data_IF_527367931951
#
_entry.id   IF_527367931951
#
_cell.length_a   1.000
_cell.length_b   1.000
_cell.length_c   1.000
_cell.angle_alpha   90.00
_cell.angle_beta   90.00
_cell.angle_gamma   90.00
#
_symmetry.space_group_name_H-M   'P 1'
#
loop_
_entity.id
_entity.type
_entity.pdbx_description
1 polymer ?
#
# COMPACT_ATOMS: atom_id res chain seq x y z
N UNK A 1 -39.12 -54.75 6.45
CA UNK A 1 -38.07 -54.11 7.05
C UNK A 1 -37.09 -54.53 6.22
N UNK A 2 -36.28 -53.39 5.92
CA UNK A 2 -34.37 -53.51 4.77
C UNK A 2 -33.78 -52.99 5.59
N UNK A 3 -32.70 -53.00 5.92
CA UNK A 3 -31.89 -52.76 6.77
C UNK A 3 -30.43 -52.33 5.41
N UNK A 4 -30.30 -51.22 5.80
CA UNK A 4 -29.20 -49.83 5.39
C UNK A 4 -28.44 -50.50 5.42
N UNK A 5 -26.91 -51.26 4.50
CA UNK A 5 -25.61 -51.05 4.88
C UNK A 5 -25.24 -49.70 4.49
N UNK A 6 -24.25 -49.33 5.39
CA UNK A 6 -23.20 -48.20 5.35
C UNK A 6 -22.24 -48.69 4.95
N UNK A 7 -21.60 -48.13 3.56
CA UNK A 7 -20.22 -48.38 2.96
C UNK A 7 -19.65 -47.47 3.56
N UNK A 8 -18.33 -48.38 3.83
CA UNK A 8 -17.23 -47.86 4.47
C UNK A 8 -16.11 -47.47 3.39
N UNK A 9 -15.96 -45.98 3.32
CA UNK A 9 -15.29 -45.33 2.34
C UNK A 9 -13.24 -45.34 2.61
N UNK A 10 -13.20 -46.28 3.53
CA UNK A 10 -11.40 -46.42 4.19
C UNK A 10 -11.02 -47.61 3.12
N UNK A 11 -11.32 -48.53 2.83
CA UNK A 11 -10.34 -49.97 2.37
C UNK A 11 -10.90 -50.73 1.44
N UNK A 12 -10.18 -50.40 0.50
CA UNK A 12 -9.77 -51.02 -0.70
C UNK A 12 -8.15 -50.71 -1.62
N UNK A 13 -7.25 -51.47 -0.85
CA UNK A 13 -6.12 -51.50 -1.73
C UNK A 13 -6.01 -52.70 -3.11
N UNK A 14 -5.75 -52.46 -3.88
CA UNK A 14 -5.14 -53.17 -5.14
C UNK A 14 -3.78 -53.40 -4.72
N UNK A 15 -3.71 -54.40 -5.19
CA UNK A 15 -1.93 -54.75 -5.09
C UNK A 15 -1.58 -55.07 -6.40
N UNK A 16 -0.70 -54.29 -7.54
CA UNK A 16 -0.34 -55.19 -8.75
C UNK A 16 1.38 -55.77 -8.69
N UNK A 17 1.26 -56.88 -8.76
CA UNK A 17 2.55 -57.40 -9.28
C UNK A 17 3.24 -56.98 -10.20
N UNK A 18 4.31 -56.35 -10.16
CA UNK A 18 5.24 -56.18 -10.92
C UNK A 18 6.60 -55.96 -10.62
N UNK A 19 7.40 -57.28 -11.37
CA UNK A 19 8.78 -57.23 -11.19
C UNK A 19 9.94 -56.49 -11.48
N UNK A 20 10.61 -55.47 -11.06
CA UNK A 20 11.05 -54.88 -11.89
C UNK A 20 12.99 -55.06 -11.04
N UNK A 21 14.27 -55.04 -11.27
CA UNK A 21 15.28 -55.37 -10.85
C UNK A 21 15.41 -53.83 -10.44
N UNK A 22 15.90 -54.42 -9.27
CA UNK A 22 16.96 -53.37 -8.28
C UNK A 22 18.06 -53.29 -8.70
N UNK A 23 18.52 -51.74 -9.37
CA UNK A 23 19.63 -50.85 -9.56
C UNK A 23 19.99 -50.44 -8.15
N UNK A 24 20.98 -50.77 -7.58
CA UNK A 24 21.41 -50.32 -6.31
C UNK A 24 21.83 -48.96 -6.71
N UNK A 25 21.65 -48.06 -6.24
CA UNK A 25 21.95 -46.17 -5.99
C UNK A 25 22.19 -46.34 -4.56
N UNK A 26 24.18 -46.33 -4.73
CA UNK A 26 24.50 -46.11 -3.68
C UNK A 26 23.69 -44.38 -2.75
N UNK A 27 23.47 -44.65 -1.52
CA UNK A 27 23.57 -43.28 -1.42
C UNK A 27 24.59 -42.52 -1.20
N UNK A 28 24.82 -41.11 -2.05
CA UNK A 28 25.70 -40.37 -1.47
C UNK A 28 25.13 -39.47 -0.56
N UNK A 29 26.25 -39.89 0.67
CA UNK A 29 26.39 -39.32 2.21
C UNK A 29 26.56 -37.37 1.74
N UNK A 30 25.69 -36.84 1.44
CA UNK A 30 26.15 -35.83 1.37
C UNK A 30 25.92 -35.64 3.46
N UNK A 31 27.40 -34.64 3.20
CA UNK A 31 27.99 -34.06 4.63
C UNK A 31 26.34 -33.75 4.99
N UNK A 32 25.90 -34.08 6.29
CA UNK A 32 24.90 -33.32 7.07
C UNK A 32 25.38 -31.71 7.91
N UNK A 33 25.71 -31.16 6.81
CA UNK A 33 25.78 -29.89 7.57
C UNK A 33 25.06 -29.23 8.51
N UNK A 34 25.01 -29.41 9.91
CA UNK A 34 24.07 -29.75 11.33
C UNK A 34 23.53 -28.37 10.82
N UNK A 35 22.30 -28.13 11.08
CA UNK A 35 21.44 -26.69 11.58
C UNK A 35 21.98 -26.19 12.60
N UNK A 36 22.91 -25.33 12.53
CA UNK A 36 23.36 -24.92 13.60
C UNK A 36 22.75 -22.95 14.09
N UNK A 37 22.82 -22.47 15.19
CA UNK A 37 22.57 -20.71 15.50
C UNK A 37 23.11 -19.99 14.47
N UNK A 38 24.34 -20.37 13.83
CA UNK A 38 25.10 -19.63 12.67
C UNK A 38 24.28 -19.79 11.26
N UNK A 39 23.38 -20.53 11.16
CA UNK A 39 22.04 -20.76 10.15
C UNK A 39 20.77 -19.67 10.43
N UNK A 40 20.60 -19.10 11.73
CA UNK A 40 19.74 -18.47 11.55
C UNK A 40 20.39 -16.78 11.48
N UNK A 41 19.43 -16.32 10.42
CA UNK A 41 19.69 -14.83 9.57
C UNK A 41 18.36 -14.33 10.52
N UNK A 42 19.24 -12.99 10.96
CA UNK A 42 18.16 -11.71 11.26
C UNK A 42 18.28 -10.78 10.81
N UNK A 43 16.83 -10.48 10.14
CA UNK A 43 16.60 -9.44 9.07
C UNK A 43 16.68 -8.09 10.01
N UNK A 44 17.07 -7.11 10.02
CA UNK A 44 16.55 -5.64 10.58
C UNK A 44 16.22 -4.76 9.55
N UNK A 45 15.15 -3.70 9.95
CA UNK A 45 14.46 -2.30 9.58
C UNK A 45 13.53 -2.88 8.67
N UNK A 46 13.69 -2.08 7.43
CA UNK A 46 12.71 -2.94 6.37
C UNK A 46 13.12 -3.70 5.39
N UNK A 47 14.66 -4.58 5.56
CA UNK A 47 14.28 -5.48 4.90
C UNK A 47 13.81 -6.83 4.45
N UNK A 48 13.11 -7.09 5.67
CA UNK A 48 12.23 -8.00 5.76
C UNK A 48 11.26 -7.64 4.46
N UNK A 49 10.74 -6.51 4.84
CA UNK A 49 9.56 -6.37 3.79
C UNK A 49 10.20 -6.08 2.13
N UNK A 50 11.60 -5.63 1.55
CA UNK A 50 11.68 -6.23 0.63
C UNK A 50 12.65 -7.41 0.39
N UNK A 51 12.88 -8.78 1.15
CA UNK A 51 13.06 -10.29 1.08
C UNK A 51 12.04 -10.35 0.68
N UNK A 52 10.79 -10.28 1.20
CA UNK A 52 9.26 -11.21 1.68
C UNK A 52 8.03 -9.73 1.69
N UNK A 53 8.43 -9.81 0.00
CA UNK A 53 7.06 -7.92 0.00
C UNK A 53 5.85 -9.05 -0.12
N UNK A 54 5.43 -10.19 -0.79
CA UNK A 54 4.15 -10.87 -0.55
C UNK A 54 3.73 -11.00 0.77
N UNK A 55 4.36 -11.10 2.01
CA UNK A 55 3.78 -10.94 3.40
C UNK A 55 3.10 -9.88 3.60
N UNK A 56 3.59 -8.37 3.33
CA UNK A 56 3.21 -7.23 3.70
C UNK A 56 2.01 -6.83 2.49
N UNK A 57 1.98 -7.21 1.03
CA UNK A 57 1.18 -6.74 -0.02
C UNK A 57 0.99 -7.50 -0.89
N UNK A 58 1.41 -8.80 -0.55
CA UNK A 58 0.06 -10.35 -1.25
C UNK A 58 1.13 -10.54 -2.34
N UNK A 59 1.95 -10.01 -2.91
CA UNK A 59 3.05 -10.55 -4.32
C UNK A 59 4.00 -9.29 -4.32
N UNK A 60 4.31 -9.57 -5.82
CA UNK A 60 4.72 -8.61 -6.78
C UNK A 60 4.28 -8.15 -7.70
N UNK A 61 3.08 -8.58 -8.02
CA UNK A 61 2.15 -8.67 -9.26
C UNK A 61 2.22 -7.38 -9.70
N UNK A 62 1.00 -6.97 -10.98
CA UNK A 62 0.34 -5.71 -10.97
C UNK A 62 -0.33 -5.59 -9.91
N UNK A 63 -1.21 -6.26 -9.09
CA UNK A 63 -2.45 -5.88 -8.38
C UNK A 63 -1.24 -5.67 -6.82
N UNK A 64 -0.50 -6.60 -6.16
CA UNK A 64 0.37 -6.41 -4.85
C UNK A 64 1.13 -4.98 -5.39
N UNK A 65 1.12 -4.30 -6.64
CA UNK A 65 2.08 -2.73 -6.85
C UNK A 65 0.93 -2.15 -6.49
N UNK A 66 -0.38 -1.98 -7.22
CA UNK A 66 -1.50 -1.22 -6.72
C UNK A 66 -1.34 -1.18 -5.01
N UNK A 67 -1.44 -2.05 -4.43
CA UNK A 67 -1.64 -1.75 -2.78
C UNK A 67 -0.53 -0.91 -2.46
N UNK A 68 0.45 -0.28 -2.82
CA UNK A 68 1.44 0.80 -2.89
C UNK A 68 0.56 2.10 -2.89
N UNK A 69 -0.01 2.02 -3.60
CA UNK A 69 -1.09 3.53 -3.99
C UNK A 69 -2.24 3.60 -2.78
N UNK A 70 -2.75 2.07 -2.38
CA UNK A 70 -3.48 2.06 -1.57
C UNK A 70 -3.15 2.79 -0.20
N UNK A 71 -2.23 1.84 0.32
CA UNK A 71 -1.16 2.75 1.80
C UNK A 71 -1.13 3.94 1.25
N UNK A 72 -0.79 4.53 0.49
CA UNK A 72 -0.35 6.47 0.41
C UNK A 72 -1.72 6.96 0.91
N UNK A 73 -2.74 6.60 -0.18
CA UNK A 73 -4.28 7.26 -0.46
C UNK A 73 -4.83 7.26 1.11
N UNK A 74 -4.66 5.97 1.67
CA UNK A 74 -5.35 5.94 2.75
C UNK A 74 -4.82 6.81 4.01
N UNK A 75 -3.40 7.04 4.03
CA UNK A 75 -2.66 8.09 5.09
C UNK A 75 -3.52 8.94 5.04
N UNK A 76 -3.70 9.53 4.21
CA UNK A 76 -4.49 10.58 3.09
C UNK A 76 -5.90 10.92 4.11
N UNK A 77 -6.54 9.81 3.28
CA UNK A 77 -8.09 9.50 3.69
C UNK A 77 -8.17 9.89 5.28
N UNK A 78 -7.16 9.11 6.07
CA UNK A 78 -6.85 8.93 7.59
C UNK A 78 -7.60 10.81 8.13
N UNK A 79 -6.38 11.59 7.07
CA UNK A 79 -6.68 12.73 7.78
C UNK A 79 -7.97 13.33 7.56
N UNK A 80 -8.66 13.32 6.31
CA UNK A 80 -9.93 13.45 6.00
C UNK A 80 -11.00 13.48 6.68
N UNK A 81 -10.90 11.85 7.10
CA UNK A 81 -11.67 11.12 8.09
C UNK A 81 -11.93 12.10 9.55
N UNK A 82 -10.53 11.97 10.15
CA UNK A 82 -10.39 12.99 11.16
C UNK A 82 -10.62 14.20 11.63
N UNK A 83 -10.67 14.99 10.04
CA UNK A 83 -11.24 16.20 9.80
C UNK A 83 -10.55 17.24 9.83
N UNK A 84 -8.95 16.71 9.66
CA UNK A 84 -8.01 17.36 9.22
C UNK A 84 -7.95 18.28 7.74
N UNK A 85 -8.39 17.21 7.03
CA UNK A 85 -8.20 17.36 5.34
C UNK A 85 -9.33 17.56 4.53
N UNK A 86 -9.56 18.34 3.56
CA UNK A 86 -10.61 18.63 2.72
C UNK A 86 -10.60 18.00 1.44
N UNK A 87 -9.06 18.28 0.92
CA UNK A 87 -9.05 17.80 -0.39
C UNK A 87 -7.58 17.04 -0.36
N UNK A 88 -7.28 15.71 -1.30
CA UNK A 88 -6.14 15.12 -1.56
C UNK A 88 -6.18 15.00 -3.23
N UNK A 89 -5.34 15.38 -3.55
CA UNK A 89 -4.39 15.46 -4.70
C UNK A 89 -4.09 13.93 -5.26
N UNK A 90 -3.81 13.08 -6.15
CA UNK A 90 -3.61 12.28 -6.65
C UNK A 90 -2.71 12.74 -8.32
N UNK A 91 -1.91 12.67 -8.39
CA UNK A 91 -1.05 12.90 -9.88
C UNK A 91 -0.43 11.20 -10.28
N UNK A 92 -0.79 10.83 -11.94
CA UNK A 92 0.14 10.01 -12.10
C UNK A 92 0.92 10.85 -12.81
N UNK A 93 2.18 10.47 -13.09
CA UNK A 93 3.15 11.36 -14.17
C UNK A 93 4.17 9.90 -15.02
N UNK A 94 4.46 10.22 -15.79
CA UNK A 94 5.92 9.86 -16.68
C UNK A 94 6.57 8.84 -15.89
N UNK A 95 7.14 7.81 -15.88
CA UNK A 95 8.15 7.49 -15.22
C UNK A 95 7.53 6.46 -13.90
N UNK A 96 6.62 6.06 -14.60
CA UNK A 96 5.84 5.29 -12.91
C UNK A 96 5.61 5.84 -11.77
N UNK A 97 5.69 7.21 -11.98
CA UNK A 97 5.83 8.50 -10.62
C UNK A 97 4.29 8.77 -10.02
N UNK A 98 3.77 8.23 -9.42
CA UNK A 98 2.68 8.08 -8.48
C UNK A 98 3.00 9.22 -7.11
N UNK A 99 2.29 10.18 -7.21
CA UNK A 99 1.95 11.14 -6.05
C UNK A 99 0.68 11.29 -5.33
N UNK A 100 0.56 11.31 -4.16
CA UNK A 100 -0.44 11.83 -3.00
C UNK A 100 -0.43 12.65 -2.25
N UNK A 101 -1.30 13.70 -2.07
CA UNK A 101 -1.11 14.99 -1.41
C UNK A 101 -2.52 15.49 -0.39
N UNK A 102 -2.64 15.75 0.75
CA UNK A 102 -3.38 15.98 1.35
C UNK A 102 -3.10 17.71 1.81
N UNK A 103 -4.29 18.21 2.38
CA UNK A 103 -4.27 19.68 3.34
C UNK A 103 -4.51 18.89 4.46
N UNK A 104 -3.75 18.10 4.97
CA UNK A 104 -3.71 17.88 6.57
C UNK A 104 -3.25 18.51 7.25
N UNK A 105 -2.93 18.13 8.49
CA UNK A 105 -1.96 18.78 9.97
C UNK A 105 -0.32 18.48 9.08
N UNK A 106 0.12 17.65 8.01
CA UNK A 106 1.13 17.38 7.61
C UNK A 106 2.05 16.42 8.93
N UNK A 107 2.64 15.07 8.49
CA UNK A 107 3.70 14.62 9.16
C UNK A 107 4.03 15.31 10.50
N UNK A 108 4.60 15.20 11.62
CA UNK A 108 5.41 15.52 12.38
C UNK A 108 6.94 15.78 12.41
N UNK A 109 7.42 16.66 11.91
CA UNK A 109 8.87 16.87 11.58
C UNK A 109 9.76 16.79 12.49
N UNK A 110 9.42 17.21 14.08
CA UNK A 110 10.16 17.46 14.66
C UNK A 110 11.10 15.87 15.51
N UNK A 111 12.23 16.25 16.03
CA UNK A 111 12.85 15.49 16.57
C UNK A 111 12.23 14.36 17.59
N UNK A 112 12.20 12.83 17.15
CA UNK A 112 11.66 11.57 17.54
C UNK A 112 11.89 11.92 19.25
N UNK A 113 10.99 11.25 20.61
CA UNK A 113 11.54 11.54 21.61
C UNK A 113 13.25 10.21 21.85
N UNK A 114 12.31 8.85 20.91
CA UNK A 114 13.06 7.81 21.12
C UNK A 114 14.36 7.51 20.37
N UNK A 115 14.32 8.24 19.22
CA UNK A 115 15.04 8.27 18.34
C UNK A 115 15.91 9.52 17.86
N UNK A 116 16.90 10.18 18.90
CA UNK A 116 17.53 11.46 19.02
C UNK A 116 18.12 11.92 17.58
N UNK A 117 18.21 11.36 17.18
CA UNK A 117 18.94 11.61 15.58
C UNK A 117 18.40 11.64 14.67
N UNK A 118 16.87 10.82 14.47
CA UNK A 118 16.24 10.90 13.75
C UNK A 118 15.01 11.89 13.54
N UNK A 119 14.48 12.24 12.92
CA UNK A 119 12.82 13.06 12.47
C UNK A 119 11.52 11.90 13.31
N UNK A 120 10.81 12.86 13.53
CA UNK A 120 9.36 11.91 13.53
C UNK A 120 9.10 11.24 12.27
N UNK A 121 9.31 12.29 11.07
CA UNK A 121 9.03 11.38 9.73
C UNK A 121 10.26 10.49 9.44
N UNK A 122 11.39 10.85 9.09
CA UNK A 122 12.12 9.42 9.42
C UNK A 122 12.07 8.19 10.11
N UNK A 123 11.34 8.48 11.02
CA UNK A 123 11.06 7.05 11.98
C UNK A 123 9.83 6.63 11.19
N UNK A 124 9.12 7.00 11.05
CA UNK A 124 7.87 6.58 10.46
C UNK A 124 7.80 6.01 9.11
N UNK A 125 9.14 6.45 8.60
CA UNK A 125 9.57 5.92 7.07
C UNK A 125 10.06 4.84 6.65
N UNK A 126 10.92 4.97 8.50
CA UNK A 126 12.03 3.66 7.77
C UNK A 126 11.76 2.90 9.37
N UNK A 127 10.68 2.41 9.96
CA UNK A 127 10.72 1.82 10.90
C UNK A 127 9.23 1.25 10.62
N UNK A 128 9.35 -0.38 10.89
CA UNK A 128 7.98 -0.86 11.02
C UNK A 128 7.13 -0.32 11.87
N UNK A 129 5.87 -0.69 12.21
CA UNK A 129 4.68 -0.54 13.86
C UNK A 129 5.34 0.96 14.12
N UNK A 130 5.61 1.77 13.10
CA UNK A 130 5.92 3.20 13.41
C UNK A 130 4.80 4.32 13.72
N UNK A 131 4.29 4.65 14.18
CA UNK A 131 2.95 5.70 14.08
C UNK A 131 2.11 5.79 14.76
N UNK A 132 1.09 7.23 14.56
CA UNK A 132 0.51 7.91 15.69
C UNK A 132 -1.25 7.23 15.85
N UNK A 133 -0.90 6.27 15.23
CA UNK A 133 -2.15 5.79 15.50
C UNK A 133 -2.32 4.56 16.26
N UNK A 134 -0.94 4.30 17.16
CA UNK A 134 -1.39 2.69 18.03
C UNK A 134 -1.59 3.31 19.43
N UNK A 135 -1.74 4.24 19.95
CA UNK A 135 -2.01 4.52 21.07
C UNK A 135 -2.74 6.05 21.47
N UNK A 136 -3.16 6.65 20.89
CA UNK A 136 -3.74 7.76 21.50
C UNK A 136 -5.23 8.39 20.77
N UNK A 137 -6.06 9.21 21.17
CA UNK A 137 -7.39 9.64 21.16
C UNK A 137 -7.05 10.44 19.43
N UNK A 138 -6.04 10.20 18.87
CA UNK A 138 -5.84 11.12 17.79
C UNK A 138 -6.45 10.58 16.73
N UNK A 139 -7.17 9.25 16.45
CA UNK A 139 -7.44 9.07 15.43
C UNK A 139 -8.63 7.15 15.61
N UNK A 140 -9.61 7.94 16.40
CA UNK A 140 -10.66 6.93 16.82
C UNK A 140 -11.20 5.72 15.62
N UNK A 141 -11.23 6.28 14.64
CA UNK A 141 -11.27 5.70 13.00
C UNK A 141 -10.47 5.66 12.02
N UNK A 142 -9.47 4.92 11.92
CA UNK A 142 -8.52 5.17 10.81
C UNK A 142 -8.60 3.41 9.80
N UNK A 143 -8.55 3.60 8.59
CA UNK A 143 -8.36 2.59 8.09
C UNK A 143 -7.52 2.10 7.92
N UNK A 144 -6.00 2.41 8.16
CA UNK A 144 -4.76 1.75 8.72
C UNK A 144 -4.45 1.39 10.00
N UNK A 145 -4.89 -0.02 10.21
CA UNK A 145 -4.51 -0.63 11.86
C UNK A 145 -3.08 -0.94 12.45
N UNK A 146 -2.46 -1.24 11.05
CA UNK A 146 -1.35 -1.94 11.14
C UNK A 146 0.19 -0.83 11.52
N UNK A 147 -0.30 0.20 10.73
CA UNK A 147 1.20 1.11 10.82
C UNK A 147 2.51 1.35 10.51
N UNK A 148 2.12 0.41 9.07
CA UNK A 148 3.52 -0.41 8.52
C UNK A 148 3.20 0.44 7.04
N UNK A 149 2.38 0.82 6.72
CA UNK A 149 1.54 1.09 5.30
C UNK A 149 2.92 1.93 4.53
N UNK A 150 3.14 3.26 5.07
CA UNK A 150 4.20 4.09 4.37
C UNK A 150 5.72 3.70 4.60
N UNK A 151 5.85 3.15 4.80
CA UNK A 151 7.13 2.17 5.44
C UNK A 151 7.58 1.09 4.58
N UNK A 152 6.20 0.24 4.62
CA UNK A 152 6.39 -0.78 3.49
C UNK A 152 6.19 0.09 1.74
N UNK A 153 5.96 1.29 1.57
CA UNK A 153 5.51 1.76 0.58
C UNK A 153 7.31 2.16 0.24
N UNK A 154 8.36 2.75 0.89
CA UNK A 154 9.61 3.46 1.24
C UNK A 154 9.95 2.32 0.73
N UNK A 155 10.27 1.03 1.94
CA UNK A 155 11.16 -0.03 1.52
C UNK A 155 11.00 -0.90 -0.32
N UNK A 156 9.97 -0.20 -0.95
CA UNK A 156 9.55 -0.99 -2.40
C UNK A 156 9.58 -0.28 -3.41
N UNK A 157 10.17 0.68 -3.19
CA UNK A 157 10.05 2.26 -3.87
C UNK A 157 11.66 2.05 -3.88
N UNK A 158 11.82 2.46 -5.66
CA UNK A 158 13.42 2.70 -5.63
C UNK A 158 14.00 4.39 -5.66
N UNK A 159 12.90 5.14 -5.98
CA UNK A 159 13.04 6.40 -5.41
C UNK A 159 11.49 6.91 -4.46
N UNK A 160 11.23 7.61 -3.53
CA UNK A 160 10.15 8.28 -2.37
C UNK A 160 10.91 9.40 -1.89
N UNK A 161 9.92 10.29 -2.26
CA UNK A 161 10.14 11.97 -1.72
C UNK A 161 8.88 12.35 -1.09
N UNK A 162 8.95 12.58 0.16
CA UNK A 162 7.95 13.00 1.38
C UNK A 162 8.04 14.70 1.30
N UNK A 163 7.07 15.16 0.97
CA UNK A 163 6.96 16.94 1.53
C UNK A 163 6.20 17.25 2.78
N UNK A 164 6.58 17.95 3.60
CA UNK A 164 5.32 18.39 4.43
C UNK A 164 5.60 19.96 4.82
N UNK A 165 4.03 20.16 4.26
CA UNK A 165 4.06 21.45 4.80
C UNK A 165 3.36 22.11 6.18
N UNK A 166 4.30 22.41 7.12
CA UNK A 166 3.33 22.41 8.56
C UNK A 166 4.03 23.62 9.36
N UNK A 167 3.29 24.05 9.99
CA UNK A 167 3.86 25.58 10.76
C UNK A 167 4.43 26.86 9.75
N UNK A 168 4.02 27.16 8.65
CA UNK A 168 4.04 27.95 7.14
C UNK A 168 5.73 27.40 7.02
N UNK A 169 6.08 26.45 6.99
CA UNK A 169 7.64 26.03 6.63
C UNK A 169 7.03 24.92 5.73
N UNK A 170 7.97 24.82 4.74
CA UNK A 170 8.35 23.59 3.82
C UNK A 170 9.34 22.63 4.07
N UNK A 171 9.24 21.30 4.22
CA UNK A 171 9.86 20.42 4.70
C UNK A 171 10.11 19.13 3.63
N UNK A 172 11.62 19.03 2.68
CA UNK A 172 11.29 17.41 2.28
C UNK A 172 12.88 16.36 2.60
N UNK A 173 12.63 15.29 2.52
CA UNK A 173 13.02 13.80 2.48
C UNK A 173 12.91 13.52 2.13
N UNK A 174 14.08 12.88 1.48
CA UNK A 174 14.31 11.94 -0.23
C UNK A 174 14.68 10.38 0.84
N UNK A 175 14.06 9.24 0.01
CA UNK A 175 14.43 7.90 0.60
C UNK A 175 14.60 6.72 -0.71
N UNK A 176 15.41 5.85 -0.70
CA UNK A 176 15.32 4.67 -1.33
C UNK A 176 15.20 3.79 -0.96
N UNK A 177 14.71 2.66 -1.46
CA UNK A 177 14.66 1.27 -0.50
C UNK A 177 14.31 1.21 0.62
N UNK A 178 13.66 1.92 1.53
CA UNK A 178 13.98 1.67 2.83
C UNK A 178 14.74 2.56 3.71
N UNK A 179 15.70 3.35 3.12
CA UNK A 179 16.55 3.98 3.33
C UNK A 179 16.57 5.80 3.34
N UNK A 180 17.22 6.32 4.44
CA UNK A 180 16.77 7.68 3.83
C UNK A 180 17.97 8.38 3.38
N UNK A 181 17.99 9.11 1.58
CA UNK A 181 19.15 9.50 1.34
C UNK A 181 19.68 10.74 1.99
N UNK A 182 19.14 11.12 3.18
CA UNK A 182 19.72 12.31 4.28
C UNK A 182 19.00 12.82 4.40
N UNK A 183 19.08 13.62 5.82
CA UNK A 183 18.20 14.03 6.81
C UNK A 183 17.33 15.28 6.01
N UNK A 184 16.30 15.67 7.03
CA UNK A 184 15.28 16.52 6.85
C UNK A 184 15.61 17.61 6.23
N UNK A 185 15.33 18.36 5.58
CA UNK A 185 15.54 19.77 5.53
C UNK A 185 14.32 20.05 5.24
N UNK A 186 14.70 21.58 5.39
CA UNK A 186 13.70 22.86 5.48
C UNK A 186 14.02 23.04 4.02
N UNK A 187 12.93 23.69 3.01
CA UNK A 187 13.30 23.64 1.74
C UNK A 187 12.32 25.03 1.00
N UNK A 188 11.59 25.70 2.17
CA UNK A 188 11.39 26.94 1.96
C UNK A 188 9.95 27.14 2.62
N UNK A 189 9.40 27.97 2.45
CA UNK A 189 8.20 28.74 3.21
C UNK A 189 6.92 28.52 2.53
N UNK A 190 5.83 28.07 3.17
CA UNK A 190 4.60 27.35 3.21
C UNK A 190 3.10 27.99 3.94
N UNK A 191 3.29 29.32 3.58
CA UNK A 191 2.77 30.50 4.17
C UNK A 191 0.71 29.95 4.33
N UNK A 192 0.62 29.46 3.15
CA UNK A 192 -0.82 28.93 2.20
C UNK A 192 -1.10 27.61 2.26
N UNK A 193 -0.04 26.90 2.68
CA UNK A 193 0.03 25.11 2.28
C UNK A 193 0.12 24.34 3.82
N UNK A 194 -0.52 23.52 3.84
CA UNK A 194 -0.90 22.67 5.21
C UNK A 194 -0.71 21.11 4.50
N UNK A 195 0.02 20.19 5.13
CA UNK A 195 -0.45 18.69 5.14
C UNK A 195 0.42 18.16 4.20
N UNK A 196 0.73 16.77 3.83
CA UNK A 196 1.92 15.88 3.41
C UNK A 196 1.61 15.20 2.12
N UNK A 197 2.65 15.29 1.54
CA UNK A 197 3.05 14.66 -0.43
C UNK A 197 3.64 13.68 -0.41
N UNK A 198 3.76 12.44 -0.54
CA UNK A 198 4.16 11.81 -0.85
C UNK A 198 4.35 11.31 -2.62
N UNK A 199 5.44 10.89 -2.86
CA UNK A 199 5.54 11.03 -4.36
C UNK A 199 6.50 9.42 -4.49
N UNK A 200 6.33 8.99 -5.38
CA UNK A 200 7.30 7.19 -4.91
C UNK A 200 7.29 6.37 -6.34
N UNK A 201 8.46 6.46 -6.57
CA UNK A 201 8.51 5.12 -8.17
C UNK A 201 8.40 3.53 -7.49
N UNK A 202 8.08 2.60 -7.79
CA UNK A 202 7.87 1.42 -7.39
C UNK A 202 9.34 1.11 -7.92
N UNK A 203 10.01 0.15 -7.16
CA UNK A 203 11.77 -0.71 -7.29
C UNK A 203 11.16 -1.69 -8.22
N UNK A 204 11.88 -1.58 -9.39
CA UNK A 204 12.22 -2.92 -10.66
C UNK A 204 12.68 -3.94 -10.37
N UNK A 205 13.83 -3.58 -9.30
CA UNK A 205 14.07 -5.13 -8.63
C UNK A 205 13.46 -6.03 -7.59
N UNK A 206 11.68 -5.07 -7.81
CA UNK A 206 10.92 -6.49 -7.05
C UNK A 206 9.61 -6.47 -7.77
N UNK A 207 9.44 -5.53 -8.54
CA UNK A 207 8.27 -5.65 -9.49
C UNK A 207 8.22 -5.59 -10.98
N UNK A 208 9.49 -5.88 -10.91
CA UNK A 208 9.92 -5.73 -12.85
C UNK A 208 9.66 -4.63 -13.40
N UNK A 209 9.01 -4.56 -14.69
CA UNK A 209 8.77 -4.07 -15.52
C UNK A 209 7.67 -3.15 -15.56
N UNK A 210 7.04 -3.99 -14.41
CA UNK A 210 5.86 -3.50 -14.38
C UNK A 210 4.82 -1.84 -14.15
N UNK A 211 4.34 -1.45 -14.53
CA UNK A 211 3.74 0.11 -15.01
C UNK A 211 2.40 -0.10 -13.77
N UNK A 212 2.01 1.38 -13.04
CA UNK A 212 0.75 1.29 -12.95
C UNK A 212 -0.19 1.05 -14.10
N UNK A 213 -1.71 0.98 -13.34
CA UNK A 213 -2.57 0.62 -14.41
C UNK A 213 -3.58 2.34 -13.90
N UNK A 214 -3.16 3.36 -15.21
CA UNK A 214 -4.28 5.01 -14.81
C UNK A 214 -5.66 4.55 -14.42
N UNK A 215 -6.27 3.72 -15.18
CA UNK A 215 -7.91 3.35 -15.00
C UNK A 215 -8.06 2.62 -13.78
N UNK A 216 -7.06 1.38 -13.14
CA UNK A 216 -7.27 0.93 -11.87
C UNK A 216 -7.21 2.25 -10.83
N UNK A 217 -5.76 3.07 -10.67
CA UNK A 217 -5.47 4.27 -10.35
C UNK A 217 -6.83 4.79 -10.12
N UNK A 218 -7.25 5.34 -10.74
CA UNK A 218 -8.69 6.38 -11.08
C UNK A 218 -9.43 5.76 -10.55
N UNK A 219 -9.75 4.19 -10.74
CA UNK A 219 -11.14 3.50 -9.73
C UNK A 219 -10.72 3.44 -8.26
N UNK A 220 -9.56 3.78 -8.35
CA UNK A 220 -9.46 3.27 -6.70
C UNK A 220 -9.92 4.44 -6.01
N UNK A 221 -9.10 5.35 -6.62
CA UNK A 221 -9.51 6.92 -6.03
C UNK A 221 -11.23 7.07 -5.92
N UNK A 222 -11.74 7.19 -6.90
CA UNK A 222 -13.01 7.07 -7.05
C UNK A 222 -14.05 6.10 -6.04
N UNK A 223 -13.45 5.21 -5.92
CA UNK A 223 -13.83 4.50 -5.07
C UNK A 223 -13.67 5.24 -3.20
N UNK A 224 -12.67 5.37 -2.83
CA UNK A 224 -12.19 6.40 -1.78
C UNK A 224 -13.38 7.18 -1.54
N UNK A 225 -13.80 7.99 -2.43
CA UNK A 225 -14.33 9.28 -2.46
C UNK A 225 -15.72 9.10 -2.25
N UNK A 226 -16.05 7.96 -2.98
CA UNK A 226 -17.44 7.51 -2.60
C UNK A 226 -17.82 6.87 -0.88
N UNK A 227 -16.47 6.16 -1.05
CA UNK A 227 -16.73 5.95 0.77
C UNK A 227 -16.41 6.70 2.26
N UNK A 228 -16.39 8.07 1.66
CA UNK A 228 -16.17 9.28 2.77
C UNK A 228 -16.72 10.22 2.13
N UNK A 229 -17.99 10.49 2.15
CA UNK A 229 -18.67 11.80 1.60
C UNK A 229 -17.92 12.88 2.17
N UNK A 230 -17.83 14.03 1.11
CA UNK A 230 -17.42 15.20 1.72
C UNK A 230 -15.90 15.38 1.49
N UNK A 231 -15.27 14.61 1.22
CA UNK A 231 -13.69 14.78 0.59
C UNK A 231 -13.87 14.92 -0.17
N UNK A 232 -12.89 16.09 -1.24
CA UNK A 232 -12.65 15.97 -2.54
C UNK A 232 -11.46 15.30 -3.18
N UNK A 233 -11.54 14.55 -3.96
CA UNK A 233 -10.42 14.14 -4.06
C UNK A 233 -10.17 14.34 -5.93
N UNK A 234 -8.72 15.41 -5.93
CA UNK A 234 -8.51 15.36 -7.60
C UNK A 234 -7.55 14.67 -8.16
N UNK A 235 -7.79 14.31 -9.68
CA UNK A 235 -7.08 13.33 -10.14
C UNK A 235 -6.29 13.62 -11.12
N UNK A 236 -5.54 13.79 -11.55
CA UNK A 236 -3.99 14.42 -12.59
C UNK A 236 -3.66 12.81 -12.69
N UNK A 237 -3.24 12.97 -14.76
CA UNK A 237 -2.46 11.60 -15.61
C UNK A 237 -2.17 12.46 -16.00
N UNK A 238 -1.07 12.07 -16.55
CA UNK A 238 -0.23 12.26 -17.88
C UNK A 238 -1.10 11.48 -18.64
N UNK A 239 -1.21 12.57 -19.56
CA UNK A 239 -1.78 12.08 -21.05
C UNK A 239 -1.58 11.36 -21.74
N UNK A 240 0.26 10.71 -21.70
CA UNK A 240 0.53 9.53 -22.38
C UNK A 240 0.42 8.52 -22.04
N UNK A 241 -0.05 8.05 -20.80
CA UNK A 241 -0.04 6.74 -20.19
C UNK A 241 -1.34 6.59 -20.42
N UNK A 242 -2.30 7.15 -20.66
CA UNK A 242 -4.53 7.04 -21.11
C UNK A 242 -4.21 6.25 -22.34
N UNK A 243 -4.27 4.91 -21.53
CA UNK A 243 -4.76 4.05 -23.45
C UNK A 243 -6.98 4.48 -23.45
N UNK A 244 -7.39 4.32 -22.81
CA UNK A 244 -8.79 4.39 -22.66
C UNK A 244 -9.19 5.66 -21.94
N UNK A 245 -9.31 6.93 -22.41
CA UNK A 245 -10.17 8.21 -21.74
C UNK A 245 -11.63 8.19 -21.11
N UNK A 246 -12.60 6.78 -21.75
CA UNK A 246 -13.64 6.63 -21.19
C UNK A 246 -13.02 6.32 -19.49
N UNK A 247 -12.54 5.36 -19.89
CA UNK A 247 -12.20 4.58 -18.22
C UNK A 247 -11.46 5.23 -17.50
N UNK A 248 -10.12 6.30 -18.15
CA UNK A 248 -9.45 7.49 -16.99
C UNK A 248 -9.14 8.73 -17.48
N UNK A 249 -10.19 9.44 -16.82
CA UNK A 249 -9.67 11.08 -17.48
C UNK A 249 -8.05 11.56 -17.16
N UNK A 250 -7.59 12.55 -18.28
CA UNK A 250 -6.80 12.86 -17.53
C UNK A 250 -6.70 13.73 -16.34
N UNK A 251 -7.44 14.78 -16.04
CA UNK A 251 -8.34 15.03 -14.82
C UNK A 251 -9.47 14.94 -14.39
N UNK A 252 -10.06 15.18 -12.98
CA UNK A 252 -11.28 15.19 -12.59
C UNK A 252 -11.45 15.38 -11.46
N UNK A 253 -12.51 15.73 -10.51
CA UNK A 253 -12.88 16.31 -9.25
C UNK A 253 -14.02 15.31 -9.00
N UNK A 254 -13.13 14.11 -8.08
CA UNK A 254 -14.38 13.38 -7.65
C UNK A 254 -14.72 13.91 -5.90
N UNK A 255 -16.10 14.47 -6.01
CA UNK A 255 -16.46 14.61 -4.79
C UNK A 255 -17.76 14.21 -4.49
N UNK A 256 -18.33 13.19 -4.09
CA UNK A 256 -19.68 12.64 -4.13
C UNK A 256 -20.41 13.11 -2.62
N UNK A 257 -20.77 13.92 -2.23
CA UNK A 257 -21.65 14.76 -1.05
C UNK A 257 -22.38 13.36 0.01
N UNK A 258 -23.22 13.03 -0.35
CA UNK A 258 -23.96 11.89 -0.43
C UNK A 258 -23.36 10.06 0.15
N UNK A 259 -21.94 10.12 -0.56
CA UNK A 259 -21.09 9.27 -0.78
C UNK A 259 -21.76 7.67 -1.50
N UNK A 260 -21.86 6.81 -0.04
CA UNK A 260 -22.60 5.51 -1.10
C UNK A 260 -23.92 5.45 -1.90
N UNK A 261 -24.77 6.23 -1.65
CA UNK A 261 -26.01 6.99 -2.24
C UNK A 261 -25.48 7.63 -3.31
N UNK A 262 -24.73 8.14 -4.08
CA UNK A 262 -24.24 9.01 -5.32
C UNK A 262 -23.80 7.67 -6.10
N UNK A 263 -22.74 6.99 -5.41
CA UNK A 263 -22.95 5.59 -5.70
C UNK A 263 -23.83 4.50 -6.35
N UNK A 264 -24.41 4.51 -5.21
CA UNK A 264 -25.93 3.57 -5.77
C UNK A 264 -26.66 4.26 -7.04
N UNK A 265 -26.88 5.86 -7.44
CA UNK A 265 -27.80 6.22 -8.37
C UNK A 265 -26.66 6.19 -9.32
N UNK A 266 -25.12 6.11 -9.39
CA UNK A 266 -24.50 6.08 -10.68
C UNK A 266 -24.92 4.91 -11.63
N UNK A 267 -24.73 3.72 -10.14
CA UNK A 267 -25.06 2.31 -10.72
C UNK A 267 -26.25 2.08 -11.13
N UNK A 268 -27.43 2.57 -10.85
CA UNK A 268 -28.82 2.46 -11.30
C UNK A 268 -29.06 3.02 -12.65
N UNK A 269 -28.30 4.10 -13.12
CA UNK A 269 -28.65 4.82 -14.06
C UNK A 269 -29.73 4.87 -14.94
N UNK A 270 -30.63 5.72 -14.09
CA UNK A 270 -32.33 6.04 -14.16
C UNK A 270 -33.06 4.79 -14.31
N UNK A 271 -32.51 3.36 -14.19
CA UNK A 271 -33.51 2.39 -13.99
C UNK A 271 -34.21 2.58 -12.54
N UNK A 272 -36.06 2.18 -13.09
CA UNK A 272 -37.07 2.35 -12.07
C UNK A 272 -36.33 1.59 -10.74
N UNK A 273 -36.86 2.32 -9.50
CA UNK A 273 -36.18 1.24 -8.55
C UNK A 273 -37.49 1.19 -7.88
N UNK A 274 -37.91 -0.46 -6.94
CA UNK A 274 -38.80 -0.95 -6.73
C UNK A 274 -38.96 -0.73 -5.19
N UNK A 275 -37.73 -0.33 -4.62
CA UNK A 275 -38.09 0.41 -3.06
C UNK A 275 -37.49 1.59 -2.89
N UNK A 276 -37.54 2.99 -1.97
CA UNK A 276 -37.39 4.07 -2.12
C UNK A 276 -35.94 3.71 -1.59
N UNK A 277 -35.08 4.62 -1.88
CA UNK A 277 -33.83 4.92 -1.14
C UNK A 277 -33.67 5.50 0.16
#
# INVERSE_FOLDING_TARGET
MAKKKSVDLFNESPTPKATAKKSAVKPQKTADKGYSAADIEVLEGLEPVRRRPGMYIGGTDSRAMHHLFAEVIDNSMDEAVAGHASFIEVEFMEGNRLSVRDNGRGIPVDQHPKYRDKSALEVIMTTLHAGGKFGGEAYDTSGGLHGVGVSVVNALASDLVVEVARNQELYQQEFSRGLAKGKLKKVGEAKNRRGTKVSFVPDEDIFGKIQFDPARLYSMAKAKAYLFGGVEIRWCCDPSLIKDKEKCPTEDTLKFPNGLQDYLEEQIGGRAVVTPQ
#
